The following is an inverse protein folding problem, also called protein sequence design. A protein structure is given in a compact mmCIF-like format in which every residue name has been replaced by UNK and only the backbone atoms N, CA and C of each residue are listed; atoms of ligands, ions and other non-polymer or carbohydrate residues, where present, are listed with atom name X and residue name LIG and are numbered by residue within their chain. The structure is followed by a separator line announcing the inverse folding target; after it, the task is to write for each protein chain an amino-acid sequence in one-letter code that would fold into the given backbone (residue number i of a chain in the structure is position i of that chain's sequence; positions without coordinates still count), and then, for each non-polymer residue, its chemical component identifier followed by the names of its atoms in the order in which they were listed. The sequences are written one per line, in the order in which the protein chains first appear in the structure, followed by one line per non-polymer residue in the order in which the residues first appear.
data_IF_532304562131
#
_entry.id   IF_532304562131
#
_cell.length_a   1.000
_cell.length_b   1.000
_cell.length_c   1.000
_cell.angle_alpha   90.00
_cell.angle_beta   90.00
_cell.angle_gamma   90.00
#
_symmetry.space_group_name_H-M   'P 1'
#
loop_
_entity.id
_entity.type
_entity.pdbx_description
1 polymer ?
#
# COMPACT_ATOMS: atom_id res chain seq x y z
N UNK A 1 -7.65 -8.74 -2.76
CA UNK A 1 -9.04 -7.95 -1.78
C UNK A 1 -8.88 -8.44 -0.15
N UNK A 2 -8.04 -9.00 0.16
CA UNK A 2 -7.38 -8.72 1.56
C UNK A 2 -5.96 -9.75 2.00
N UNK A 3 -6.42 -10.91 1.41
CA UNK A 3 -4.87 -12.25 1.57
C UNK A 3 -5.17 -12.45 2.72
N UNK A 4 -4.61 -13.95 2.73
CA UNK A 4 -4.41 -14.88 3.48
C UNK A 4 -3.12 -14.19 4.95
N UNK A 5 -3.02 -13.38 4.89
CA UNK A 5 -2.01 -12.94 6.57
C UNK A 5 -2.00 -12.49 7.08
N UNK A 6 -1.88 -12.93 8.71
CA UNK A 6 -2.45 -12.36 9.49
C UNK A 6 -1.92 -11.20 9.85
N UNK A 7 -1.80 -10.46 9.05
CA UNK A 7 -1.21 -8.76 8.83
C UNK A 7 -2.27 -8.43 7.95
N UNK A 8 -2.85 -8.77 7.18
CA UNK A 8 -3.79 -7.91 6.57
C UNK A 8 -5.31 -7.92 6.38
N UNK A 9 -5.73 -6.54 7.01
CA UNK A 9 -7.57 -6.27 8.15
C UNK A 9 -8.05 -5.15 6.88
N UNK A 10 -9.38 -4.95 7.51
CA UNK A 10 -9.88 -4.35 7.02
C UNK A 10 -10.63 -3.65 8.46
N UNK A 11 -10.29 -2.49 8.79
CA UNK A 11 -10.92 -1.65 10.61
C UNK A 11 -11.30 -0.53 10.05
N UNK A 12 -12.89 -0.70 10.48
CA UNK A 12 -13.25 0.37 10.88
C UNK A 12 -12.96 1.15 12.16
N UNK A 13 -12.48 2.18 11.97
CA UNK A 13 -12.06 2.86 13.35
C UNK A 13 -12.96 4.08 13.81
N UNK A 14 -12.77 4.50 15.13
CA UNK A 14 -12.92 5.83 15.86
C UNK A 14 -11.85 6.29 16.12
N UNK A 15 -11.82 7.75 15.41
CA UNK A 15 -11.15 8.55 16.11
C UNK A 15 -11.09 9.05 17.66
N UNK A 16 -10.36 8.74 18.39
CA UNK A 16 -10.08 8.75 19.78
C UNK A 16 -10.00 9.99 20.45
N UNK A 17 -9.03 10.40 19.86
CA UNK A 17 -7.81 11.82 20.11
C UNK A 17 -7.32 12.35 19.05
N UNK A 18 -7.03 14.10 18.74
CA UNK A 18 -6.19 14.46 18.24
C UNK A 18 -5.50 15.47 19.27
N UNK A 19 -4.26 14.77 18.61
CA UNK A 19 -2.70 15.66 18.98
C UNK A 19 -2.73 17.12 18.16
N UNK A 20 -3.11 17.03 17.05
CA UNK A 20 -3.13 18.60 16.56
C UNK A 20 -4.43 18.73 15.22
N UNK A 21 -5.37 19.98 16.20
CA UNK A 21 -6.23 20.07 16.10
C UNK A 21 -5.80 20.87 14.62
N UNK A 22 -5.35 21.91 14.37
CA UNK A 22 -5.25 22.22 13.22
C UNK A 22 -4.62 21.39 11.76
N UNK A 23 -3.73 20.37 12.13
CA UNK A 23 -3.19 19.33 11.00
C UNK A 23 -4.86 18.60 10.92
N UNK A 24 -5.67 18.43 12.08
CA UNK A 24 -6.83 17.29 11.60
C UNK A 24 -7.49 18.46 11.06
N UNK A 25 -7.97 19.64 11.42
CA UNK A 25 -9.09 20.24 10.53
C UNK A 25 -8.96 20.63 9.18
N UNK A 26 -7.48 20.26 8.86
CA UNK A 26 -6.66 20.37 7.26
C UNK A 26 -6.91 19.40 6.89
N UNK A 27 -6.87 18.41 7.40
CA UNK A 27 -7.15 16.68 6.83
C UNK A 27 -8.25 16.56 6.75
N UNK A 28 -9.37 17.27 7.31
CA UNK A 28 -11.03 16.65 7.21
C UNK A 28 -10.94 16.21 8.42
N UNK A 29 -10.58 15.42 9.42
CA UNK A 29 -10.66 14.49 10.63
C UNK A 29 -10.72 15.39 11.63
N UNK A 30 -11.70 14.46 12.22
CA UNK A 30 -12.37 15.45 13.55
C UNK A 30 -12.64 14.20 14.42
N UNK A 31 -13.17 14.33 15.77
CA UNK A 31 -12.97 13.18 17.08
C UNK A 31 -14.58 12.88 16.79
N UNK A 32 -14.20 11.48 17.05
CA UNK A 32 -15.23 10.50 17.04
C UNK A 32 -15.71 10.30 15.28
N UNK A 33 -15.06 10.95 14.58
CA UNK A 33 -15.07 10.77 13.31
C UNK A 33 -15.32 9.11 13.20
N UNK A 34 -15.68 8.30 12.28
CA UNK A 34 -15.29 6.97 11.72
C UNK A 34 -14.56 6.61 10.36
N UNK A 35 -13.33 5.75 10.39
CA UNK A 35 -12.56 5.62 9.20
C UNK A 35 -12.18 4.61 8.75
N UNK A 36 -12.07 3.86 7.85
CA UNK A 36 -11.83 2.68 7.21
C UNK A 36 -10.51 3.00 7.17
N UNK A 37 -9.60 1.93 7.53
CA UNK A 37 -8.00 1.09 7.53
C UNK A 37 -7.62 0.02 6.97
N UNK A 38 -7.59 0.53 5.69
CA UNK A 38 -7.25 -0.89 4.45
C UNK A 38 -5.85 -1.28 4.42
N UNK A 39 -5.32 -2.78 4.85
CA UNK A 39 -3.82 -2.77 5.17
C UNK A 39 -4.37 -4.12 4.71
N UNK A 40 -3.47 -4.28 2.84
CA UNK A 40 -3.68 -4.98 2.26
C UNK A 40 -2.64 -4.56 1.23
N UNK A 41 -1.88 -5.62 0.66
CA UNK A 41 -0.64 -5.26 -0.34
C UNK A 41 -1.39 -6.14 -1.94
N UNK A 42 -0.52 -6.30 -2.57
CA UNK A 42 0.37 -7.13 -4.35
C UNK A 42 -0.34 -8.60 -4.07
N UNK A 43 -0.81 -9.40 -2.86
CA UNK A 43 -0.96 -10.69 -2.32
C UNK A 43 -0.03 -11.79 -3.51
N UNK A 44 -0.49 -12.24 -3.80
CA UNK A 44 -0.17 -13.55 -4.48
C UNK A 44 0.81 -13.38 -5.54
N UNK A 45 0.65 -12.14 -6.18
CA UNK A 45 1.45 -11.55 -7.27
C UNK A 45 2.29 -10.92 -6.76
N UNK A 46 2.58 -10.38 -5.97
CA UNK A 46 3.85 -9.81 -5.39
C UNK A 46 4.93 -10.77 -4.33
N UNK A 47 3.81 -11.79 -4.00
CA UNK A 47 5.16 -13.39 -3.46
C UNK A 47 5.47 -14.03 -4.57
N UNK A 48 4.98 -14.44 -5.65
CA UNK A 48 5.30 -15.14 -6.98
C UNK A 48 6.45 -13.65 -7.55
N UNK A 49 6.36 -12.71 -7.98
CA UNK A 49 7.58 -11.42 -8.22
C UNK A 49 8.59 -11.81 -7.36
N UNK A 50 8.48 -11.61 -6.34
CA UNK A 50 9.55 -11.69 -5.29
C UNK A 50 10.38 -12.77 -5.49
N UNK A 51 9.28 -13.76 -4.89
CA UNK A 51 10.47 -15.41 -5.64
C UNK A 51 10.81 -15.61 -6.84
N UNK A 52 10.53 -14.84 -7.90
CA UNK A 52 11.34 -15.04 -9.25
C UNK A 52 12.52 -14.41 -9.34
N UNK A 53 12.51 -12.97 -8.67
CA UNK A 53 13.27 -11.82 -8.65
C UNK A 53 14.48 -11.70 -7.44
N UNK A 54 14.10 -12.85 -6.26
CA UNK A 54 14.77 -12.87 -5.53
C UNK A 54 15.45 -13.57 -4.76
N UNK A 55 15.94 -13.67 -3.22
CA UNK A 55 16.64 -15.11 -3.07
C UNK A 55 15.21 -15.53 -1.87
N UNK A 56 13.85 -15.01 -1.86
CA UNK A 56 13.02 -15.28 -1.19
C UNK A 56 12.52 -17.47 -1.24
N UNK A 57 12.81 -17.62 -0.63
CA UNK A 57 12.74 -19.41 -0.74
C UNK A 57 10.94 -19.14 -0.46
N UNK A 58 10.37 -20.23 -1.93
CA UNK A 58 9.18 -20.15 -1.29
C UNK A 58 9.36 -21.97 -0.10
N UNK A 59 8.65 -22.21 0.53
CA UNK A 59 8.56 -23.59 1.42
C UNK A 59 7.69 -24.36 0.88
N UNK A 60 6.55 -24.40 0.92
CA UNK A 60 5.19 -25.25 0.34
C UNK A 60 5.82 -25.74 -0.98
N UNK A 61 5.43 -27.23 -1.07
CA UNK A 61 5.04 -27.72 -2.41
C UNK A 61 4.35 -27.58 -3.37
N UNK A 62 3.43 -26.87 -3.07
CA UNK A 62 2.23 -26.53 -4.08
C UNK A 62 2.74 -24.82 -4.57
N UNK A 63 3.23 -24.23 -3.76
CA UNK A 63 3.78 -23.31 -4.11
C UNK A 63 5.09 -23.47 -5.14
N UNK A 64 5.69 -24.38 -4.82
CA UNK A 64 6.81 -24.60 -5.62
C UNK A 64 6.52 -25.04 -6.98
N UNK A 65 5.47 -25.17 -6.96
CA UNK A 65 4.83 -26.21 -8.46
C UNK A 65 4.40 -25.15 -9.01
N UNK A 66 3.34 -23.91 -8.24
CA UNK A 66 2.90 -23.08 -9.21
C UNK A 66 4.50 -21.98 -9.94
N UNK A 67 5.34 -21.63 -9.07
CA UNK A 67 6.42 -21.34 -9.51
C UNK A 67 7.11 -22.08 -10.39
N UNK A 68 7.04 -23.19 -10.57
CA UNK A 68 7.58 -24.19 -11.56
C UNK A 68 6.89 -24.47 -12.50
N UNK A 69 5.62 -23.85 -12.87
CA UNK A 69 4.59 -23.31 -14.21
C UNK A 69 4.73 -22.31 -14.38
N UNK A 70 5.22 -21.26 -13.68
CA UNK A 70 5.30 -20.23 -14.28
C UNK A 70 6.79 -20.29 -15.07
N UNK A 71 7.76 -20.39 -14.53
CA UNK A 71 9.00 -20.44 -15.28
C UNK A 71 8.59 -21.11 -16.75
N UNK A 72 7.84 -22.36 -16.43
CA UNK A 72 7.65 -23.72 -17.61
C UNK A 72 7.10 -22.60 -18.82
N UNK A 73 5.94 -21.96 -18.97
CA UNK A 73 5.12 -20.77 -19.31
C UNK A 73 5.51 -19.38 -19.67
N UNK A 74 6.73 -19.17 -18.80
CA UNK A 74 7.53 -17.89 -19.17
C UNK A 74 8.88 -17.82 -19.10
N UNK A 75 9.57 -18.57 -20.06
CA UNK A 75 11.19 -18.70 -20.26
C UNK A 75 12.03 -17.70 -20.47
N UNK A 76 11.16 -17.06 -20.91
CA UNK A 76 12.05 -15.19 -20.96
C UNK A 76 12.30 -14.48 -19.94
N UNK A 77 11.90 -14.95 -18.53
CA UNK A 77 12.14 -14.32 -17.40
C UNK A 77 13.47 -14.45 -17.01
N UNK A 78 14.08 -13.43 -17.47
CA UNK A 78 15.67 -13.45 -17.08
C UNK A 78 16.10 -12.37 -15.38
N UNK A 79 16.69 -12.91 -14.80
CA UNK A 79 16.65 -12.90 -13.07
C UNK A 79 17.91 -11.20 -13.58
N UNK A 80 18.36 -11.63 -14.58
CA UNK A 80 19.65 -10.76 -14.64
C UNK A 80 19.61 -9.32 -15.59
N UNK A 81 18.32 -8.92 -15.77
CA UNK A 81 18.17 -7.67 -16.47
C UNK A 81 17.48 -7.10 -15.33
N UNK A 82 17.77 -5.90 -14.96
CA UNK A 82 17.71 -4.67 -14.44
C UNK A 82 16.11 -4.03 -14.53
N UNK A 83 16.12 -4.24 -15.80
CA UNK A 83 14.42 -2.96 -16.40
C UNK A 83 13.52 -4.04 -16.19
N UNK A 84 13.72 -5.43 -16.26
CA UNK A 84 12.63 -6.47 -16.03
C UNK A 84 12.19 -6.15 -14.64
N UNK A 85 13.04 -6.98 -14.19
CA UNK A 85 12.92 -6.75 -12.58
C UNK A 85 12.54 -5.17 -12.33
N UNK A 86 12.90 -4.38 -12.39
CA UNK A 86 12.07 -2.83 -12.48
C UNK A 86 10.66 -3.15 -12.79
N UNK A 87 10.56 -3.25 -14.07
CA UNK A 87 9.07 -3.60 -14.62
C UNK A 87 8.07 -4.23 -13.92
N UNK A 88 8.78 -6.01 -13.19
CA UNK A 88 7.76 -5.99 -12.56
C UNK A 88 7.01 -5.98 -10.92
N UNK A 89 8.51 -5.32 -10.14
CA UNK A 89 8.01 -4.68 -9.26
C UNK A 89 6.65 -3.59 -9.28
N UNK A 90 7.26 -3.07 -10.38
CA UNK A 90 6.07 -1.82 -10.26
C UNK A 90 5.10 -2.38 -10.81
N UNK A 91 4.67 -2.85 -11.74
CA UNK A 91 3.28 -3.64 -11.95
C UNK A 91 2.51 -4.37 -10.25
N UNK A 92 3.76 -5.57 -9.77
CA UNK A 92 3.30 -5.43 -8.81
C UNK A 92 2.98 -4.45 -7.55
N UNK A 93 3.57 -3.31 -7.49
CA UNK A 93 3.09 -1.99 -7.11
C UNK A 93 1.43 -1.58 -7.50
N UNK A 94 1.16 -1.40 -8.53
CA UNK A 94 0.20 -1.39 -9.15
C UNK A 94 -0.91 -2.16 -8.75
N UNK A 95 -0.70 -3.46 -9.07
CA UNK A 95 -1.98 -4.22 -8.77
C UNK A 95 -1.74 -3.87 -7.03
N UNK A 96 -0.73 -3.68 -6.29
CA UNK A 96 -1.40 -3.34 -4.71
C UNK A 96 -2.47 -2.25 -4.44
N UNK A 97 -2.16 -1.22 -5.44
CA UNK A 97 -2.92 0.28 -5.36
C UNK A 97 -4.48 -0.43 -5.92
N UNK A 98 -4.36 -1.10 -7.13
CA UNK A 98 -5.50 -1.41 -7.79
C UNK A 98 -6.42 -2.33 -6.68
N UNK A 99 -5.68 -3.34 -6.21
CA UNK A 99 -6.52 -3.85 -5.13
C UNK A 99 -6.93 -3.44 -3.74
N UNK A 100 -6.80 -2.39 -3.39
CA UNK A 100 -7.09 -1.40 -2.53
C UNK A 100 -8.00 -0.44 -2.81
N UNK A 101 -8.06 0.04 -4.12
CA UNK A 101 -9.19 0.77 -4.81
C UNK A 101 -10.31 0.33 -4.77
N UNK A 102 -10.44 -1.59 -5.69
CA UNK A 102 -11.07 -1.79 -5.66
C UNK A 102 -11.83 -2.25 -3.92
N UNK A 103 -11.04 -2.50 -2.59
CA UNK A 103 -11.88 -3.03 -1.73
C UNK A 103 -12.32 -1.64 -1.31
N UNK A 104 -12.01 -0.41 -1.34
CA UNK A 104 -12.66 1.17 -1.25
C UNK A 104 -14.02 1.31 -1.61
N UNK A 105 -13.97 0.76 -2.98
CA UNK A 105 -15.24 0.78 -3.92
C UNK A 105 -16.29 -0.19 -3.25
N UNK A 106 -15.50 -1.56 -2.77
CA UNK A 106 -16.73 -2.31 -2.29
C UNK A 106 -17.33 -2.21 -0.34
N UNK A 107 -16.54 -1.47 -0.11
CA UNK A 107 -16.64 -0.33 0.84
C UNK A 107 -17.61 0.51 0.79
N UNK A 108 -17.75 1.11 -0.19
CA UNK A 108 -18.21 2.40 -0.44
C UNK A 108 -20.15 1.75 -0.63
N UNK A 109 -20.07 0.84 -2.07
CA UNK A 109 -21.16 0.32 -2.44
C UNK A 109 -21.78 -0.36 -0.80
N UNK A 110 -20.97 -1.16 0.24
CA UNK A 110 -21.51 -1.82 1.46
C UNK A 110 -22.48 -0.52 2.61
N UNK A 111 -21.50 0.09 2.38
CA UNK A 111 -22.18 1.52 2.87
C UNK A 111 -23.48 2.12 2.01
N UNK A 112 -23.66 2.25 0.48
CA UNK A 112 -24.70 2.94 0.37
C UNK A 112 -25.68 1.75 0.79
N UNK A 113 -25.68 0.69 0.59
CA UNK A 113 -26.81 -0.33 0.85
C UNK A 113 -27.45 -0.48 2.43
N UNK A 114 -26.29 -0.23 3.00
CA UNK A 114 -26.80 -0.46 4.61
C UNK A 114 -27.46 0.89 4.91
N UNK A 115 -27.37 2.08 4.55
CA UNK A 115 -27.84 2.97 4.71
C UNK A 115 -28.83 3.77 3.92
N UNK A 116 -28.82 3.16 2.94
CA UNK A 116 -29.93 2.92 1.93
C UNK A 116 -29.86 5.16 1.29
N UNK A 117 -28.76 4.88 1.30
CA UNK A 117 -28.72 6.60 0.91
C UNK A 117 -27.51 6.85 0.14
N UNK A 118 -26.70 7.88 -0.57
CA UNK A 118 -25.43 7.93 -0.77
C UNK A 118 -24.37 8.60 0.41
N UNK A 119 -23.50 7.81 0.37
CA UNK A 119 -22.78 8.53 1.58
C UNK A 119 -21.41 8.55 0.60
N UNK A 120 -20.78 9.90 1.18
CA UNK A 120 -19.28 10.20 1.21
C UNK A 120 -18.52 9.53 1.66
N UNK A 121 -17.36 9.42 0.68
CA UNK A 121 -16.57 8.27 1.72
C UNK A 121 -15.27 8.75 0.95
N UNK A 122 -14.29 9.89 1.65
CA UNK A 122 -13.15 10.44 0.73
C UNK A 122 -11.68 9.33 0.91
N UNK A 123 -10.61 9.26 -0.07
CA UNK A 123 -9.60 8.94 0.57
C UNK A 123 -8.62 9.75 1.27
N UNK A 124 -8.07 9.52 2.34
CA UNK A 124 -7.24 10.52 2.85
C UNK A 124 -6.08 10.24 2.12
N UNK A 125 -5.61 9.03 2.37
CA UNK A 125 -4.50 8.97 1.83
C UNK A 125 -3.90 7.27 1.72
N UNK A 126 -2.85 7.30 0.82
CA UNK A 126 -2.75 5.53 0.10
C UNK A 126 -0.99 5.44 0.07
N UNK A 127 -0.54 5.15 0.65
CA UNK A 127 0.64 4.44 0.92
C UNK A 127 1.15 3.36 0.44
N UNK A 128 2.23 3.19 -0.02
CA UNK A 128 2.85 1.17 0.13
C UNK A 128 4.21 1.53 1.39
N UNK A 129 4.33 0.44 2.05
CA UNK A 129 5.59 0.14 2.96
C UNK A 129 6.33 -0.93 2.54
N UNK A 130 6.36 -1.51 1.54
CA UNK A 130 7.15 -2.71 1.25
C UNK A 130 7.34 -2.15 -0.08
N UNK A 131 8.43 -1.33 -0.82
CA UNK A 131 8.60 -0.70 -2.16
C UNK A 131 9.95 -0.54 -2.32
N UNK A 132 10.30 -0.09 -3.45
CA UNK A 132 11.81 0.33 -4.15
C UNK A 132 11.20 1.44 -4.76
N UNK A 133 12.07 2.56 -4.58
CA UNK A 133 11.57 4.03 -5.27
C UNK A 133 13.11 4.98 -5.72
N UNK A 134 13.04 5.46 -6.67
CA UNK A 134 14.42 6.39 -6.65
C UNK A 134 13.84 7.51 -6.62
N UNK A 135 14.63 8.07 -5.80
CA UNK A 135 14.28 9.33 -5.05
C UNK A 135 15.55 10.04 -5.22
N UNK A 136 15.97 11.18 -4.63
CA UNK A 136 16.43 12.38 -4.17
C UNK A 136 16.88 13.20 -3.28
N UNK A 137 18.01 12.39 -2.48
CA UNK A 137 18.26 12.74 -1.09
C UNK A 137 19.94 13.46 -1.13
N UNK A 138 20.03 14.62 -0.71
CA UNK A 138 21.61 15.03 -0.43
C UNK A 138 21.86 15.30 -1.91
N UNK A 139 21.47 15.70 -2.53
CA UNK A 139 21.66 16.02 -3.59
C UNK A 139 21.99 14.91 -4.55
N UNK A 140 21.99 13.43 -4.14
CA UNK A 140 22.53 12.49 -5.28
C UNK A 140 20.98 11.71 -5.68
N UNK A 141 20.88 10.91 -6.42
CA UNK A 141 20.07 9.93 -6.73
C UNK A 141 20.44 8.78 -6.38
N UNK A 142 19.32 7.80 -5.40
CA UNK A 142 19.40 6.84 -4.25
C UNK A 142 17.87 6.12 -4.96
N UNK A 143 18.53 4.52 -4.87
CA UNK A 143 17.09 3.70 -5.05
C UNK A 143 16.70 3.36 -3.16
N UNK A 144 15.75 4.11 -2.99
CA UNK A 144 15.42 3.79 -1.69
C UNK A 144 14.55 2.55 -1.59
N UNK A 145 15.03 1.49 -0.46
CA UNK A 145 14.54 0.08 -0.40
C UNK A 145 13.73 -0.02 0.81
N UNK A 146 12.51 0.23 0.39
CA UNK A 146 11.76 0.06 2.50
C UNK A 146 10.93 -1.16 2.22
N UNK A 147 11.21 -1.35 3.44
CA UNK A 147 10.18 -3.18 4.26
C UNK A 147 9.85 -2.66 5.24
N UNK A 148 8.36 -2.64 5.31
CA UNK A 148 7.85 -2.62 6.82
C UNK A 148 7.96 -0.91 7.07
N UNK A 149 8.18 -0.26 6.06
CA UNK A 149 8.85 1.61 6.40
C UNK A 149 8.24 2.01 5.39
N UNK A 150 7.46 3.54 6.02
CA UNK A 150 6.53 4.35 4.89
C UNK A 150 7.61 5.45 4.87
N UNK A 151 7.08 6.20 3.40
CA UNK A 151 7.73 7.54 2.99
C UNK A 151 7.17 8.31 4.15
N UNK A 152 7.74 9.56 4.07
CA UNK A 152 7.56 10.44 5.50
C UNK A 152 8.07 11.78 4.84
N UNK A 153 7.40 12.48 3.68
CA UNK A 153 8.17 13.48 3.00
C UNK A 153 7.37 14.70 3.99
N UNK A 154 8.18 15.77 3.89
CA UNK A 154 7.94 17.49 4.67
C UNK A 154 7.34 18.02 3.44
N UNK A 155 6.62 19.29 3.94
CA UNK A 155 5.30 20.09 3.18
C UNK A 155 6.40 20.48 1.83
N UNK A 156 7.69 20.89 1.87
CA UNK A 156 8.45 21.03 0.90
C UNK A 156 8.33 20.37 -0.89
N UNK A 157 8.15 19.07 0.05
CA UNK A 157 8.48 17.93 -1.10
C UNK A 157 6.85 17.14 -1.47
N UNK A 158 5.74 17.86 -1.30
CA UNK A 158 4.03 17.75 -1.30
C UNK A 158 3.89 19.00 -2.03
N UNK A 159 4.28 19.81 -2.30
CA UNK A 159 4.46 20.88 -3.30
C UNK A 159 3.43 20.88 -4.31
N UNK A 160 3.19 20.54 -5.21
CA UNK A 160 1.79 20.06 -6.24
C UNK A 160 1.05 19.80 -5.45
N UNK A 161 0.48 19.12 -4.35
CA UNK A 161 -0.84 18.95 -3.43
C UNK A 161 -1.30 20.47 -2.72
N UNK A 162 -2.14 20.39 -2.91
CA UNK A 162 -3.14 21.78 -2.31
C UNK A 162 -3.00 21.51 -1.05
N UNK A 163 -3.52 20.37 -0.10
CA UNK A 163 -3.55 20.16 1.20
C UNK A 163 -2.43 19.95 1.75
N UNK A 164 -1.16 18.53 1.16
CA UNK A 164 -0.23 18.31 1.64
C UNK A 164 1.26 19.11 1.11
N UNK A 165 1.19 20.14 0.53
CA UNK A 165 2.05 21.08 0.52
C UNK A 165 1.85 21.85 1.81
N UNK A 166 0.72 21.80 2.73
CA UNK A 166 1.06 22.61 3.83
C UNK A 166 1.26 21.57 4.98
N UNK A 167 0.78 20.51 4.91
CA UNK A 167 0.98 19.57 5.60
C UNK A 167 2.52 18.39 5.80
N UNK A 168 2.51 18.31 4.70
CA UNK A 168 3.78 17.15 4.35
C UNK A 168 2.54 16.14 3.97
N UNK A 169 3.35 14.51 3.71
CA UNK A 169 2.71 13.51 3.88
C UNK A 169 2.21 12.68 4.87
N UNK A 170 0.61 12.19 4.81
CA UNK A 170 0.21 11.44 5.95
C UNK A 170 1.15 10.28 6.38
N UNK A 171 1.69 9.93 7.17
CA UNK A 171 1.90 8.56 7.38
C UNK A 171 1.28 8.01 8.27
N UNK A 172 0.78 6.92 7.36
CA UNK A 172 -0.37 5.63 8.25
C UNK A 172 0.49 4.44 8.83
N UNK A 173 -0.01 4.64 10.22
CA UNK A 173 0.74 3.71 11.12
C UNK A 173 -0.15 2.59 11.18
N UNK A 174 0.31 1.06 10.48
CA UNK A 174 -0.53 0.72 11.18
C UNK A 174 -0.57 0.13 12.48
N UNK A 175 -1.90 0.20 13.28
CA UNK A 175 -2.06 -1.00 14.41
C UNK A 175 -0.87 -2.07 14.32
N UNK A 176 0.15 -2.28 15.24
CA UNK A 176 1.09 -3.52 15.74
C UNK A 176 -0.27 -4.56 16.27
N UNK A 177 -0.36 -5.45 15.34
CA UNK A 177 -1.80 -6.53 16.31
C UNK A 177 -0.39 -7.43 16.95
N UNK A 178 -0.32 -6.35 18.39
CA UNK A 178 0.15 -6.95 20.08
C UNK A 178 -0.30 -8.58 19.57
N UNK A 179 0.93 -9.63 19.45
CA UNK A 179 0.27 -11.02 19.30
C UNK A 179 0.89 -11.22 21.12
#
# INVERSE_FOLDING_TARGET
LLGATNSHFIYLMRVSEILDENLASTLGIRNNQYLFFIHTGSSIVGRYTASLYTSRKIKSFSQKLILLFIKLFSPSIQINDKNKIDTAFRATGNYGFANRTLITCEIHKALEKIFARSVSTKLLYDAPHVYFDEETHFNQKVIIHRNGANRAYGPSKMTPHAIFSQTGEPVLIAPFANK
#
